data_IF_009241448059
#
_entry.id   IF_009241448059
#
_cell.length_a   1.000
_cell.length_b   1.000
_cell.length_c   1.000
_cell.angle_alpha   90.00
_cell.angle_beta   90.00
_cell.angle_gamma   90.00
#
_symmetry.space_group_name_H-M   'P 1'
#
loop_
_entity.id
_entity.type
_entity.pdbx_description
1 polymer ?
#
# COMPACT_ATOMS: atom_id res chain seq x y z
N UNK A 1 -11.99 31.64 -32.76
CA UNK A 1 -11.63 30.02 -32.64
C UNK A 1 -12.40 29.74 -33.68
N UNK A 2 -11.27 29.45 -34.71
CA UNK A 2 -11.65 29.30 -36.24
C UNK A 2 -10.73 27.84 -36.37
N UNK A 3 -11.16 26.77 -35.61
CA UNK A 3 -10.56 25.63 -35.79
C UNK A 3 -10.54 25.11 -37.28
N UNK A 4 -9.83 25.22 -38.18
CA UNK A 4 -10.07 24.72 -39.69
C UNK A 4 -10.78 23.18 -39.46
N UNK A 5 -11.67 23.18 -40.48
CA UNK A 5 -12.35 21.46 -40.21
C UNK A 5 -11.81 20.44 -39.97
N UNK A 6 -11.05 19.68 -38.76
CA UNK A 6 -9.93 18.95 -39.11
C UNK A 6 -10.90 17.45 -39.51
N UNK A 7 -9.74 17.14 -40.06
CA UNK A 7 -10.36 15.71 -40.49
C UNK A 7 -10.78 14.68 -39.72
N UNK A 8 -11.79 14.05 -39.88
CA UNK A 8 -12.48 12.97 -39.07
C UNK A 8 -11.55 11.42 -38.38
N UNK A 9 -10.60 11.39 -39.76
CA UNK A 9 -9.69 10.30 -39.42
C UNK A 9 -8.81 10.57 -38.43
N UNK A 10 -8.40 11.74 -38.06
CA UNK A 10 -7.53 11.86 -37.27
C UNK A 10 -7.77 12.56 -35.99
N UNK A 11 -9.02 12.25 -35.55
CA UNK A 11 -9.83 12.06 -34.35
C UNK A 11 -9.97 10.80 -34.02
N UNK A 12 -10.23 9.71 -34.89
CA UNK A 12 -10.14 8.53 -35.00
C UNK A 12 -9.19 7.67 -34.64
N UNK A 13 -7.77 8.23 -35.52
CA UNK A 13 -6.37 7.60 -34.77
C UNK A 13 -5.99 8.05 -33.61
N UNK A 14 -6.50 9.74 -32.85
CA UNK A 14 -6.06 9.71 -31.65
C UNK A 14 -6.56 8.68 -30.81
N UNK A 15 -8.43 8.54 -30.88
CA UNK A 15 -8.76 7.87 -30.06
C UNK A 15 -8.31 6.03 -30.25
N UNK A 16 -7.85 5.75 -31.04
CA UNK A 16 -7.55 4.66 -31.02
C UNK A 16 -6.07 4.73 -30.80
N UNK A 17 -5.22 5.69 -30.49
CA UNK A 17 -3.95 5.69 -30.00
C UNK A 17 -4.23 5.15 -28.40
N UNK A 18 -5.17 6.21 -28.28
CA UNK A 18 -4.96 6.23 -26.65
C UNK A 18 -5.45 5.33 -25.82
N UNK A 19 -6.46 4.22 -26.94
CA UNK A 19 -7.11 3.25 -26.36
C UNK A 19 -5.91 1.80 -26.32
N UNK A 20 -4.87 1.90 -27.54
CA UNK A 20 -4.17 1.37 -26.93
C UNK A 20 -3.51 1.40 -25.84
N UNK A 21 -2.92 2.96 -25.72
CA UNK A 21 -1.68 2.48 -24.77
C UNK A 21 -2.85 2.07 -23.18
N UNK A 22 -3.56 2.47 -22.99
CA UNK A 22 -4.65 1.93 -21.66
C UNK A 22 -4.59 0.96 -21.82
N UNK A 23 -4.78 -0.04 -22.69
CA UNK A 23 -4.99 -1.43 -23.00
C UNK A 23 -3.41 -2.03 -22.71
N UNK A 24 -2.66 -1.38 -23.04
CA UNK A 24 -1.43 -1.97 -22.65
C UNK A 24 -0.78 -1.53 -21.34
N UNK A 25 -0.88 -0.69 -20.85
CA UNK A 25 -1.17 0.08 -19.43
C UNK A 25 -1.36 -1.10 -18.79
N UNK A 26 -2.55 -1.11 -19.01
CA UNK A 26 -3.47 -2.11 -18.13
C UNK A 26 -3.21 -3.58 -17.91
N UNK A 27 -2.59 -3.97 -19.15
CA UNK A 27 -2.07 -5.23 -18.93
C UNK A 27 -0.27 -5.42 -18.23
N UNK A 28 0.25 -4.19 -18.35
CA UNK A 28 1.62 -4.24 -17.27
C UNK A 28 1.35 -4.41 -15.84
N UNK A 29 0.43 -3.31 -16.04
CA UNK A 29 -0.15 -3.11 -14.34
C UNK A 29 -0.89 -4.22 -13.69
N UNK A 30 -1.77 -5.03 -14.54
CA UNK A 30 -1.94 -6.82 -14.48
C UNK A 30 -0.90 -7.56 -13.98
N UNK A 31 -0.07 -7.69 -14.78
CA UNK A 31 0.70 -8.60 -15.17
C UNK A 31 2.30 -8.37 -13.68
N UNK A 32 2.25 -6.71 -13.61
CA UNK A 32 3.61 -6.37 -12.25
C UNK A 32 2.38 -6.78 -10.36
N UNK A 33 0.99 -6.71 -11.00
CA UNK A 33 0.43 -6.68 -9.70
C UNK A 33 0.43 -8.09 -9.31
N UNK A 34 0.55 -8.91 -10.50
CA UNK A 34 0.36 -10.07 -10.41
C UNK A 34 1.93 -10.87 -9.44
N UNK A 35 2.98 -10.08 -10.51
CA UNK A 35 4.27 -10.56 -9.85
C UNK A 35 4.55 -10.52 -8.52
N UNK A 36 4.15 -8.67 -8.05
CA UNK A 36 4.60 -8.49 -6.90
C UNK A 36 3.44 -9.56 -5.35
N UNK A 37 2.58 -9.94 -6.02
CA UNK A 37 1.29 -10.99 -5.27
C UNK A 37 2.29 -12.17 -5.00
N UNK A 38 3.12 -12.83 -6.39
CA UNK A 38 3.45 -14.11 -5.92
C UNK A 38 4.73 -13.78 -5.28
N UNK A 39 5.71 -12.71 -5.21
CA UNK A 39 6.82 -12.12 -4.33
C UNK A 39 6.25 -12.76 -2.83
N UNK A 40 5.41 -11.50 -2.56
CA UNK A 40 4.67 -11.80 -1.38
C UNK A 40 4.25 -12.90 -0.44
N UNK A 41 4.09 -14.00 -1.85
CA UNK A 41 2.98 -15.57 -1.19
C UNK A 41 4.93 -16.11 -0.81
N UNK A 42 5.96 -16.36 -1.69
CA UNK A 42 7.37 -16.68 -1.43
C UNK A 42 7.60 -16.14 -0.10
N UNK A 43 7.64 -14.75 -0.04
CA UNK A 43 8.45 -14.60 1.29
C UNK A 43 7.75 -14.55 2.23
N UNK A 44 6.40 -14.70 2.33
CA UNK A 44 5.58 -15.43 3.54
C UNK A 44 5.78 -16.90 3.45
N UNK A 45 5.55 -17.91 3.13
CA UNK A 45 5.80 -18.94 2.90
C UNK A 45 7.79 -19.22 3.42
N UNK A 46 8.57 -18.41 3.18
CA UNK A 46 9.82 -18.49 3.29
C UNK A 46 9.66 -17.90 5.01
N UNK A 47 9.22 -17.55 5.56
CA UNK A 47 9.30 -16.55 6.69
C UNK A 47 8.83 -17.67 7.54
N UNK A 48 7.60 -18.46 7.24
CA UNK A 48 6.33 -19.34 8.27
C UNK A 48 7.43 -20.40 8.06
N UNK A 49 8.22 -21.01 7.09
CA UNK A 49 8.94 -22.03 7.13
C UNK A 49 10.42 -21.82 7.97
N UNK A 50 11.05 -20.82 7.82
CA UNK A 50 12.59 -20.61 8.38
C UNK A 50 11.36 -20.68 10.13
N UNK A 51 10.84 -19.92 11.08
CA UNK A 51 9.97 -19.31 11.98
C UNK A 51 9.64 -21.43 12.26
N UNK A 52 8.81 -22.16 11.69
CA UNK A 52 8.33 -23.86 11.93
C UNK A 52 9.68 -24.31 11.80
N UNK A 53 10.83 -24.26 11.16
CA UNK A 53 12.20 -24.92 11.47
C UNK A 53 13.11 -24.59 12.59
N UNK A 54 12.95 -23.36 13.50
CA UNK A 54 13.13 -22.75 14.20
C UNK A 54 12.83 -23.06 15.29
N UNK A 55 11.33 -23.57 15.52
CA UNK A 55 10.62 -23.55 16.38
C UNK A 55 10.68 -25.15 16.85
N UNK A 56 10.83 -25.67 15.90
CA UNK A 56 11.46 -27.62 16.15
C UNK A 56 12.82 -27.24 16.98
N UNK A 57 13.76 -26.68 16.84
CA UNK A 57 15.05 -26.31 17.31
C UNK A 57 15.38 -25.54 18.81
N UNK A 58 14.15 -25.00 19.06
CA UNK A 58 14.36 -24.56 20.56
C UNK A 58 14.47 -25.41 21.43
N UNK A 59 15.16 -24.83 22.29
CA UNK A 59 15.45 -25.95 23.70
C UNK A 59 14.17 -25.66 24.58
N UNK A 60 13.74 -26.28 26.23
CA UNK A 60 13.36 -25.87 26.45
C UNK A 60 13.15 -24.49 27.31
N UNK A 61 14.26 -24.47 27.81
CA UNK A 61 14.45 -22.94 28.57
C UNK A 61 13.90 -21.68 27.41
N UNK A 62 14.33 -21.82 25.91
CA UNK A 62 13.90 -21.18 24.80
C UNK A 62 12.40 -20.83 24.96
N UNK A 63 11.75 -22.08 25.07
CA UNK A 63 10.62 -22.32 24.92
C UNK A 63 9.39 -21.80 25.85
N UNK A 64 10.17 -21.33 27.01
CA UNK A 64 9.67 -20.75 28.18
C UNK A 64 9.36 -18.89 28.02
N UNK A 65 10.15 -18.72 27.07
CA UNK A 65 10.20 -17.16 26.55
C UNK A 65 9.63 -16.96 25.23
N UNK A 66 8.73 -18.28 24.41
CA UNK A 66 8.19 -17.67 23.79
C UNK A 66 7.06 -19.06 23.87
N UNK A 67 5.87 -18.75 23.74
CA UNK A 67 4.64 -19.13 23.84
C UNK A 67 4.93 -20.19 22.47
N UNK A 68 3.73 -20.79 22.46
CA UNK A 68 3.48 -21.84 21.15
C UNK A 68 2.21 -20.88 20.47
N UNK A 69 1.48 -20.43 21.11
CA UNK A 69 0.53 -18.81 20.60
C UNK A 69 1.67 -17.72 20.08
N UNK A 70 2.35 -17.32 20.65
CA UNK A 70 3.42 -16.42 19.98
C UNK A 70 4.07 -16.62 18.46
N UNK A 71 4.77 -18.02 18.56
CA UNK A 71 5.03 -18.73 17.61
C UNK A 71 3.90 -18.71 16.07
N UNK A 72 2.84 -18.72 16.69
CA UNK A 72 1.52 -19.36 15.96
C UNK A 72 1.35 -17.61 15.00
N UNK A 73 0.88 -16.91 16.10
CA UNK A 73 0.71 -15.10 15.86
C UNK A 73 1.89 -14.79 14.71
N UNK A 74 3.59 -14.88 15.24
CA UNK A 74 4.12 -14.55 14.18
C UNK A 74 4.62 -15.18 12.81
N UNK A 75 3.61 -16.59 13.05
CA UNK A 75 3.84 -17.19 11.11
C UNK A 75 2.45 -17.15 10.94
N UNK A 76 1.45 -16.15 11.65
CA UNK A 76 0.01 -16.17 10.82
C UNK A 76 0.24 -14.11 10.56
N UNK A 77 0.09 -13.62 11.30
CA UNK A 77 0.16 -11.64 11.35
C UNK A 77 0.99 -11.59 10.79
N UNK A 78 2.52 -11.53 11.21
CA UNK A 78 4.07 -11.10 10.82
C UNK A 78 4.01 -11.16 9.65
N UNK A 79 4.21 -12.71 9.35
CA UNK A 79 4.15 -13.13 8.00
C UNK A 79 2.90 -12.28 7.14
N UNK A 80 1.93 -12.33 7.38
CA UNK A 80 1.36 -11.30 6.31
C UNK A 80 1.66 -9.70 6.36
N UNK A 81 1.77 -9.50 7.63
CA UNK A 81 2.47 -7.86 7.23
C UNK A 81 3.23 -8.26 6.25
N UNK A 82 4.57 -8.97 6.48
CA UNK A 82 5.86 -8.73 5.30
C UNK A 82 5.26 -8.94 4.13
N UNK A 83 4.33 -9.55 3.46
CA UNK A 83 3.45 -10.17 2.44
C UNK A 83 3.20 -8.84 1.88
N UNK A 84 2.11 -7.72 2.61
CA UNK A 84 1.37 -6.89 2.38
C UNK A 84 2.60 -5.87 1.55
N UNK A 85 3.60 -5.53 3.12
CA UNK A 85 4.69 -4.71 2.72
C UNK A 85 5.46 -4.62 1.36
N UNK A 86 5.48 -6.05 1.13
CA UNK A 86 6.28 -5.89 -0.04
C UNK A 86 5.40 -5.81 -1.34
N UNK A 87 4.17 -5.71 -1.27
CA UNK A 87 3.08 -5.11 -2.31
C UNK A 87 3.31 -3.67 -2.00
N UNK A 88 3.60 -2.59 -1.00
CA UNK A 88 3.67 -1.49 -1.42
C UNK A 88 4.93 -0.63 -1.38
N UNK A 89 6.14 -1.03 -1.29
CA UNK A 89 7.36 -0.90 -1.06
C UNK A 89 7.66 -0.27 -2.25
N UNK A 90 7.31 -0.69 -3.75
CA UNK A 90 7.37 -0.02 -4.92
C UNK A 90 6.72 1.18 -5.06
N UNK A 91 5.72 1.58 -4.02
CA UNK A 91 4.80 3.12 -4.19
C UNK A 91 5.90 4.08 -3.71
N UNK A 92 6.60 3.45 -2.66
CA UNK A 92 7.52 4.58 -1.61
C UNK A 92 8.37 5.21 -2.87
N UNK A 93 9.15 4.99 -3.40
CA UNK A 93 9.79 5.43 -4.68
C UNK A 93 9.27 5.69 -6.08
N UNK A 94 8.51 4.94 -6.19
CA UNK A 94 7.59 5.49 -7.91
C UNK A 94 6.69 6.71 -7.31
N UNK A 95 5.47 6.82 -6.35
CA UNK A 95 4.85 7.75 -6.57
C UNK A 95 5.70 9.06 -6.00
N UNK A 96 6.73 9.17 -5.18
CA UNK A 96 7.63 10.57 -5.92
C UNK A 96 8.12 10.89 -6.96
N UNK A 97 8.45 9.97 -7.60
CA UNK A 97 8.71 10.17 -9.08
C UNK A 97 7.76 10.56 -10.29
N UNK A 98 6.48 9.98 -9.96
CA UNK A 98 4.86 10.00 -10.73
C UNK A 98 4.72 11.62 -10.74
N UNK A 99 4.77 11.92 -9.25
CA UNK A 99 4.69 13.33 -9.11
C UNK A 99 5.48 14.34 -9.57
N UNK A 100 6.56 14.14 -9.17
CA UNK A 100 7.70 15.12 -9.88
C UNK A 100 7.77 15.04 -11.71
N UNK A 101 7.41 14.14 -12.16
CA UNK A 101 6.95 14.09 -13.90
C UNK A 101 5.78 14.93 -14.16
N UNK A 102 4.82 14.74 -13.67
CA UNK A 102 3.70 15.11 -13.82
C UNK A 102 3.56 16.60 -13.25
N UNK A 103 4.17 17.11 -12.21
CA UNK A 103 4.39 18.44 -11.92
C UNK A 103 5.30 19.15 -13.23
N UNK A 104 6.58 18.97 -13.79
CA UNK A 104 7.38 19.29 -14.43
C UNK A 104 6.10 19.24 -16.05
N UNK A 105 5.20 18.16 -16.18
CA UNK A 105 4.66 18.53 -17.34
C UNK A 105 3.65 19.54 -17.64
N UNK A 106 3.33 19.88 -16.28
CA UNK A 106 2.00 20.47 -15.80
C UNK A 106 2.47 22.19 -16.17
N UNK A 107 3.68 22.40 -15.62
CA UNK A 107 4.73 23.33 -15.45
C UNK A 107 4.89 24.01 -16.73
N UNK A 108 5.05 22.55 -17.69
CA UNK A 108 5.42 23.08 -19.44
C UNK A 108 4.13 23.98 -20.38
N UNK A 109 3.05 22.83 -19.97
CA UNK A 109 1.88 23.56 -20.01
C UNK A 109 0.75 24.65 -19.93
N UNK A 110 1.09 25.18 -18.06
CA UNK A 110 0.61 26.11 -17.43
C UNK A 110 1.52 27.64 -17.05
N UNK A 111 2.86 26.84 -16.86
CA UNK A 111 3.98 27.82 -16.37
C UNK A 111 3.35 28.28 -14.84
N UNK A 112 4.01 29.12 -14.48
CA UNK A 112 3.46 29.39 -12.55
C UNK A 112 2.79 28.81 -11.86
N UNK A 113 1.16 28.92 -13.15
CA UNK A 113 -0.17 29.04 -12.63
C UNK A 113 -0.52 27.62 -12.11
N UNK A 114 0.46 27.03 -11.81
CA UNK A 114 0.01 25.52 -10.84
C UNK A 114 0.63 25.65 -9.72
N UNK A 115 1.33 27.11 -9.39
CA UNK A 115 1.44 27.03 -7.70
C UNK A 115 0.55 26.70 -6.82
N UNK A 116 -0.78 27.55 -7.20
CA UNK A 116 -1.56 27.27 -5.71
C UNK A 116 -2.14 25.79 -5.75
N UNK A 117 -2.07 25.12 -6.56
CA UNK A 117 -2.43 23.49 -6.56
C UNK A 117 -1.40 22.39 -6.12
N UNK A 118 -0.17 22.70 -6.22
CA UNK A 118 0.95 22.36 -5.47
C UNK A 118 1.13 22.88 -4.01
N UNK A 119 0.72 23.70 -3.86
CA UNK A 119 -0.11 24.16 -2.72
C UNK A 119 -0.63 23.22 -1.60
N UNK A 120 -1.93 23.27 -2.55
CA UNK A 120 -2.90 22.78 -1.55
C UNK A 120 -2.88 21.23 -1.58
N UNK A 121 -1.90 20.72 -2.24
CA UNK A 121 -1.62 19.08 -2.27
C UNK A 121 -0.42 18.94 -1.64
N UNK A 122 0.28 19.70 -1.37
CA UNK A 122 1.52 19.88 -0.03
C UNK A 122 0.87 20.24 0.87
N UNK A 123 -0.38 21.05 1.26
CA UNK A 123 -1.53 20.76 2.74
C UNK A 123 -2.01 19.70 2.98
N UNK A 124 -2.46 18.89 2.21
CA UNK A 124 -3.28 17.71 2.24
C UNK A 124 -2.47 16.75 2.64
N UNK A 125 -1.15 16.84 3.15
CA UNK A 125 0.04 15.57 3.41
C UNK A 125 -0.27 16.02 4.83
N UNK A 126 -0.03 17.34 5.93
CA UNK A 126 0.15 17.15 7.19
C UNK A 126 -1.11 17.08 7.95
N UNK A 127 -2.63 17.68 6.73
CA UNK A 127 -3.57 17.35 7.53
C UNK A 127 -4.10 15.62 7.28
N UNK A 128 -3.54 14.44 6.47
CA UNK A 128 -3.43 13.40 5.95
C UNK A 128 -2.65 12.74 7.51
N UNK A 129 -1.31 13.32 7.78
CA UNK A 129 -1.12 12.81 8.84
C UNK A 129 -1.87 12.97 10.61
N UNK A 130 -2.56 14.01 10.17
CA UNK A 130 -3.22 14.91 11.32
C UNK A 130 -4.34 13.73 11.62
N UNK A 131 -4.96 13.82 10.77
CA UNK A 131 -6.18 12.57 10.89
C UNK A 131 -6.03 11.17 10.74
N UNK A 132 -4.57 10.43 10.68
CA UNK A 132 -4.20 9.06 10.92
C UNK A 132 -3.67 9.15 12.18
N UNK A 133 -3.35 10.44 12.95
CA UNK A 133 -2.62 10.31 14.22
C UNK A 133 -4.05 9.75 15.31
N UNK A 134 -5.16 11.13 14.68
CA UNK A 134 -6.16 10.35 15.68
C UNK A 134 -7.49 9.59 15.44
N UNK A 135 -6.90 8.74 14.03
CA UNK A 135 -7.49 7.58 13.85
C UNK A 135 -6.21 5.97 14.64
N UNK A 136 -4.97 6.18 14.98
CA UNK A 136 -4.26 5.32 15.49
C UNK A 136 -4.46 5.68 17.18
N UNK A 137 -4.82 6.69 17.92
CA UNK A 137 -5.53 7.23 18.91
C UNK A 137 -6.76 6.80 19.18
N UNK A 138 -7.24 6.71 18.79
CA UNK A 138 -8.78 5.82 18.51
C UNK A 138 -9.08 4.58 18.58
N UNK A 139 -8.41 4.11 17.97
CA UNK A 139 -8.41 2.64 17.44
C UNK A 139 -7.19 1.88 18.86
N UNK A 140 -6.38 2.98 19.04
CA UNK A 140 -5.96 2.38 20.29
C UNK A 140 -6.71 2.24 21.72
N UNK A 141 -7.40 3.44 21.97
CA UNK A 141 -8.71 3.58 22.93
C UNK A 141 -9.68 2.42 22.71
N UNK A 142 -9.72 2.60 21.43
CA UNK A 142 -11.08 0.98 21.55
C UNK A 142 -10.58 -0.35 21.67
N UNK A 143 -8.82 -0.96 21.35
CA UNK A 143 -8.58 -2.06 22.12
C UNK A 143 -8.61 -1.67 23.51
N UNK A 144 -7.91 -1.42 24.41
CA UNK A 144 -8.35 -1.17 25.86
C UNK A 144 -9.88 -1.03 26.32
N UNK A 145 -10.54 -0.78 25.41
CA UNK A 145 -12.15 -0.75 26.31
C UNK A 145 -12.61 -2.40 25.66
N UNK A 146 -12.57 -2.82 24.32
CA UNK A 146 -12.25 -4.15 24.20
C UNK A 146 -11.74 -4.87 25.03
N UNK A 147 -10.96 -4.96 25.88
CA UNK A 147 -9.71 -5.34 26.58
C UNK A 147 -10.67 -5.63 28.29
N UNK A 148 -11.08 -4.74 28.04
CA UNK A 148 -11.73 -4.23 29.85
C UNK A 148 -12.94 -5.46 29.64
N UNK A 149 -14.15 -5.16 28.61
CA UNK A 149 -14.98 -5.70 28.11
C UNK A 149 -14.99 -7.37 28.15
N UNK A 150 -13.73 -7.87 27.79
CA UNK A 150 -13.29 -9.44 27.53
C UNK A 150 -13.02 -10.11 29.07
N UNK A 151 -12.43 -9.03 29.46
CA UNK A 151 -12.23 -9.06 31.31
C UNK A 151 -13.31 -9.28 32.02
N UNK A 152 -14.32 -8.69 31.83
CA UNK A 152 -15.03 -8.44 32.93
C UNK A 152 -16.42 -9.64 32.47
N UNK A 153 -16.81 -9.87 31.26
CA UNK A 153 -17.22 -11.36 31.01
C UNK A 153 -16.67 -12.35 31.31
N UNK A 154 -15.39 -12.71 31.24
CA UNK A 154 -14.82 -13.67 31.90
C UNK A 154 -15.43 -14.30 33.70
N UNK A 155 -15.21 -13.00 34.15
CA UNK A 155 -15.17 -12.47 35.77
C UNK A 155 -16.44 -12.83 35.90
N UNK A 156 -17.95 -13.07 35.36
CA UNK A 156 -19.13 -13.03 35.31
C UNK A 156 -19.61 -14.48 35.03
N UNK A 157 -18.78 -15.13 34.30
CA UNK A 157 -19.15 -16.59 33.77
C UNK A 157 -18.07 -17.44 34.75
#
# INVERSE_FOLDING_TARGET
MNTPSQPMWLGIFYACLLSSVVFVQTLFLQAYFHRQFLVGLRFRSATTGIVYRKSLKLSSSSKQSSTTGEIVNLMAIDAQRFQDLTSYIHILWSGPMQIIISLVLLYDIMGYSIVPGVFLLLTMIPLNLYIQRIQKKLTTKQMGLKDQRIKTMNEVL
#
